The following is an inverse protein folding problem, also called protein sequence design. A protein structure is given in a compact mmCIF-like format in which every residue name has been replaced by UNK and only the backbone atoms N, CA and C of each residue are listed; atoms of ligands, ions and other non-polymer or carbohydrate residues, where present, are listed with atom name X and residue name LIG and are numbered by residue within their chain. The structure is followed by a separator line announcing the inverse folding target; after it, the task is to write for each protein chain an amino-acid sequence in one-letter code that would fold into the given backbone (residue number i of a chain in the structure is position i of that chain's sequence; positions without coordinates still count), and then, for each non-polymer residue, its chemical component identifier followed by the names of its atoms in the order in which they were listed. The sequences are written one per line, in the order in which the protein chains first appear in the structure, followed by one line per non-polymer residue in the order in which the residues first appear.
data_IF_911272760077
#
_entry.id   IF_911272760077
#
_cell.length_a   1.000
_cell.length_b   1.000
_cell.length_c   1.000
_cell.angle_alpha   90.00
_cell.angle_beta   90.00
_cell.angle_gamma   90.00
#
_symmetry.space_group_name_H-M   'P 1'
#
loop_
_entity.id
_entity.type
_entity.pdbx_description
1 polymer ?
#
# COMPACT_ATOMS: atom_id res chain seq x y z
N UNK A 1 -66.64 -4.81 -35.11
CA UNK A 1 -65.48 -4.96 -35.29
C UNK A 1 -64.61 -3.91 -33.96
N UNK A 2 -64.12 -5.02 -33.35
CA UNK A 2 -63.50 -5.15 -31.66
C UNK A 2 -61.95 -5.04 -32.92
N UNK A 3 -61.19 -4.99 -32.48
CA UNK A 3 -59.89 -5.09 -30.51
C UNK A 3 -59.30 -3.81 -30.06
N UNK A 4 -59.34 -3.58 -29.39
CA UNK A 4 -58.81 -2.43 -28.03
C UNK A 4 -57.09 -2.67 -28.52
N UNK A 5 -56.81 -1.34 -28.81
CA UNK A 5 -55.13 -0.99 -28.91
C UNK A 5 -54.91 -1.13 -27.11
N UNK A 6 -54.01 -2.23 -26.74
CA UNK A 6 -54.03 -2.50 -25.53
C UNK A 6 -52.29 -2.01 -25.18
N UNK A 7 -52.45 -0.78 -24.72
CA UNK A 7 -51.17 -0.14 -24.71
C UNK A 7 -50.50 -1.14 -23.39
N UNK A 8 -49.58 -2.00 -23.73
CA UNK A 8 -48.90 -2.94 -23.26
C UNK A 8 -48.34 -1.87 -22.41
N UNK A 9 -48.26 -0.97 -21.43
CA UNK A 9 -47.06 -0.68 -20.62
C UNK A 9 -45.98 -1.55 -20.18
N UNK A 10 -44.65 -1.01 -20.84
CA UNK A 10 -43.76 -1.46 -20.94
C UNK A 10 -43.22 -1.52 -19.18
N UNK A 11 -43.81 -2.28 -18.73
CA UNK A 11 -42.88 -2.37 -16.73
C UNK A 11 -41.28 -1.76 -17.09
N UNK A 12 -41.52 -0.40 -16.61
CA UNK A 12 -39.60 -0.03 -16.36
C UNK A 12 -39.34 -0.88 -15.70
N UNK A 13 -38.19 -1.22 -16.42
CA UNK A 13 -37.73 -2.75 -16.04
C UNK A 13 -36.59 -1.92 -15.35
N UNK A 14 -36.57 -2.44 -14.08
CA UNK A 14 -35.94 -2.02 -12.63
C UNK A 14 -34.19 -2.45 -13.07
N UNK A 15 -34.02 -1.14 -13.77
CA UNK A 15 -32.50 -1.24 -14.36
C UNK A 15 -31.12 -1.54 -12.68
N UNK A 16 -31.36 -2.38 -12.22
CA UNK A 16 -30.76 -3.08 -11.33
C UNK A 16 -29.06 -2.53 -11.67
N UNK A 17 -28.83 -1.63 -10.82
CA UNK A 17 -27.65 -1.48 -11.19
C UNK A 17 -26.41 -2.00 -11.65
N UNK A 18 -26.09 -3.27 -12.60
CA UNK A 18 -25.06 -3.89 -12.48
C UNK A 18 -23.48 -3.03 -12.40
N UNK A 19 -23.24 -3.07 -11.36
CA UNK A 19 -21.74 -2.26 -11.25
C UNK A 19 -21.08 -3.00 -12.57
N UNK A 20 -20.36 -1.47 -13.13
CA UNK A 20 -19.60 -1.88 -14.47
C UNK A 20 -18.50 -2.75 -14.38
N UNK A 21 -18.20 -3.96 -15.25
CA UNK A 21 -16.76 -4.45 -15.36
C UNK A 21 -15.98 -3.96 -14.70
N UNK A 22 -16.11 -2.62 -14.99
CA UNK A 22 -14.34 -1.93 -15.27
C UNK A 22 -14.57 -1.44 -13.44
N UNK A 23 -15.59 -1.53 -12.89
CA UNK A 23 -15.24 -0.93 -11.26
C UNK A 23 -15.16 -2.27 -10.42
N UNK A 24 -15.48 -3.50 -11.48
CA UNK A 24 -15.12 -4.88 -10.42
C UNK A 24 -13.89 -4.95 -10.44
N UNK A 25 -13.23 -4.87 -11.66
CA UNK A 25 -11.60 -4.74 -12.15
C UNK A 25 -10.95 -3.96 -11.28
N UNK A 26 -11.04 -2.02 -11.11
CA UNK A 26 -10.49 -1.86 -10.54
C UNK A 26 -10.94 -1.87 -8.63
N UNK A 27 -11.68 -2.60 -8.71
CA UNK A 27 -11.73 -3.12 -6.69
C UNK A 27 -10.90 -4.37 -6.56
N UNK A 28 -10.64 -5.28 -7.88
CA UNK A 28 -9.96 -5.83 -7.42
C UNK A 28 -8.38 -5.72 -7.64
N UNK A 29 -7.93 -4.63 -8.05
CA UNK A 29 -6.53 -4.17 -8.37
C UNK A 29 -5.98 -3.05 -7.49
N UNK A 30 -7.30 -2.92 -6.94
CA UNK A 30 -7.25 -2.05 -5.29
C UNK A 30 -7.11 -3.05 -4.28
N UNK A 31 -7.72 -4.10 -4.21
CA UNK A 31 -7.50 -5.00 -3.21
C UNK A 31 -5.77 -5.63 -3.13
N UNK A 32 -5.31 -6.05 -4.16
CA UNK A 32 -4.05 -6.67 -4.60
C UNK A 32 -3.16 -5.90 -4.30
N UNK A 33 -3.25 -4.61 -4.42
CA UNK A 33 -2.35 -3.07 -4.53
C UNK A 33 -2.04 -3.16 -2.87
N UNK A 34 -3.60 -3.14 -2.47
CA UNK A 34 -3.41 -3.43 -0.91
C UNK A 34 -2.74 -4.63 -0.20
N UNK A 35 -2.94 -5.79 -0.63
CA UNK A 35 -2.09 -7.05 -0.41
C UNK A 35 -0.45 -6.56 -0.40
N UNK A 36 -0.37 -5.97 -1.81
CA UNK A 36 1.30 -5.98 -2.13
C UNK A 36 1.98 -5.15 -1.04
N UNK A 37 1.17 -4.16 -0.15
CA UNK A 37 1.76 -3.22 0.45
C UNK A 37 1.46 -3.56 2.06
N UNK A 38 0.84 -4.74 2.07
CA UNK A 38 0.70 -4.96 3.39
C UNK A 38 1.44 -6.12 3.65
N UNK A 39 1.84 -6.86 2.80
CA UNK A 39 3.43 -7.85 2.86
C UNK A 39 4.69 -7.34 2.75
N UNK A 40 4.77 -6.30 1.81
CA UNK A 40 6.19 -5.77 1.16
C UNK A 40 6.53 -5.17 2.22
N UNK A 41 5.56 -3.57 3.17
CA UNK A 41 5.80 -3.08 3.62
C UNK A 41 6.70 -3.29 5.23
N UNK A 42 6.17 -4.40 6.00
CA UNK A 42 6.65 -5.52 6.83
C UNK A 42 8.17 -5.92 6.81
N UNK A 43 8.41 -6.52 5.77
CA UNK A 43 9.66 -7.09 4.68
C UNK A 43 10.70 -6.19 4.84
N UNK A 44 10.06 -5.06 4.12
CA UNK A 44 11.21 -3.43 3.84
C UNK A 44 11.46 -2.94 5.25
N UNK A 45 10.68 -2.69 6.23
CA UNK A 45 10.88 -1.98 7.33
C UNK A 45 12.31 -3.73 7.86
N UNK A 46 11.64 -4.65 8.05
CA UNK A 46 12.95 -5.46 8.60
C UNK A 46 14.30 -5.24 8.08
N UNK A 47 14.29 -5.23 6.56
CA UNK A 47 15.31 -5.15 6.35
C UNK A 47 16.25 -4.04 6.00
N UNK A 48 15.42 -2.57 6.87
CA UNK A 48 16.02 -1.17 6.98
C UNK A 48 16.17 -1.57 8.05
N UNK A 49 16.04 -1.85 8.82
CA UNK A 49 16.17 -2.43 10.97
C UNK A 49 17.64 -3.04 10.62
N UNK A 50 17.60 -4.14 9.89
CA UNK A 50 18.63 -4.70 9.85
C UNK A 50 19.99 -4.20 9.49
N UNK A 51 19.45 -3.43 9.04
CA UNK A 51 20.57 -1.97 8.34
C UNK A 51 20.89 -1.45 9.54
N UNK A 52 20.00 -0.83 10.14
CA UNK A 52 20.16 0.09 11.51
C UNK A 52 21.06 -0.99 12.27
N UNK A 53 20.85 -2.23 12.73
CA UNK A 53 21.33 -2.66 13.39
C UNK A 53 22.99 -2.81 13.40
N UNK A 54 23.75 -3.40 11.90
CA UNK A 54 25.03 -3.18 11.16
C UNK A 54 25.75 -2.06 11.95
N UNK A 55 24.58 -1.09 11.49
CA UNK A 55 25.50 0.54 11.60
C UNK A 55 25.97 0.73 12.94
N UNK A 56 24.95 0.36 13.90
CA UNK A 56 24.84 0.13 15.07
C UNK A 56 26.42 -0.11 15.84
N UNK A 57 26.00 -1.36 14.98
CA UNK A 57 27.83 -2.07 15.61
C UNK A 57 28.83 -1.63 15.38
N UNK A 58 28.76 -1.14 14.26
CA UNK A 58 29.66 0.07 13.16
C UNK A 58 30.29 1.26 13.71
N UNK A 59 29.62 1.52 14.89
CA UNK A 59 29.63 2.92 15.82
C UNK A 59 29.16 4.18 14.73
N UNK A 60 28.34 3.83 13.33
CA UNK A 60 28.15 4.87 12.64
C UNK A 60 27.61 6.07 13.18
N UNK A 61 27.79 7.50 13.12
CA UNK A 61 26.56 8.43 13.55
C UNK A 61 25.22 8.58 13.34
N UNK A 62 24.53 9.30 14.46
CA UNK A 62 22.93 8.90 14.15
C UNK A 62 22.39 9.05 12.72
N UNK A 63 22.71 10.38 12.58
CA UNK A 63 22.36 11.61 11.08
C UNK A 63 22.63 10.20 9.75
N UNK A 64 23.81 9.11 9.99
CA UNK A 64 24.23 8.53 8.76
C UNK A 64 23.11 7.61 9.04
N UNK A 65 23.09 7.23 10.13
CA UNK A 65 21.84 5.32 10.17
C UNK A 65 20.36 5.89 9.77
N UNK A 66 20.17 7.07 10.24
CA UNK A 66 18.59 7.48 10.00
C UNK A 66 18.76 8.16 8.35
N UNK A 67 19.44 8.52 8.01
CA UNK A 67 19.90 8.66 6.47
C UNK A 67 19.58 7.16 5.57
N UNK A 68 19.69 6.52 6.25
CA UNK A 68 20.33 5.04 5.41
C UNK A 68 19.35 3.74 5.50
N UNK A 69 18.29 4.11 6.93
CA UNK A 69 17.05 3.50 7.10
C UNK A 69 16.45 4.04 6.19
N UNK A 70 16.26 5.15 5.90
CA UNK A 70 15.11 5.48 5.32
C UNK A 70 15.50 5.54 3.55
N UNK A 71 16.61 5.51 3.48
CA UNK A 71 16.69 5.26 1.84
C UNK A 71 16.34 3.96 1.80
N UNK A 72 16.82 2.70 2.57
CA UNK A 72 16.58 1.50 2.49
C UNK A 72 15.54 1.30 2.04
N UNK A 73 14.32 1.65 3.16
CA UNK A 73 13.36 1.41 3.12
C UNK A 73 12.40 2.06 2.07
N UNK A 74 12.63 3.11 1.45
CA UNK A 74 12.06 3.44 0.63
C UNK A 74 12.90 2.93 -0.92
N UNK A 75 13.96 2.33 -1.06
CA UNK A 75 14.41 1.81 -1.93
C UNK A 75 13.96 0.28 -2.38
N UNK A 76 13.74 -0.16 -1.18
CA UNK A 76 12.90 -1.78 -1.22
C UNK A 76 11.65 -1.67 -1.27
N UNK A 77 10.93 -0.46 -1.10
CA UNK A 77 9.61 -0.34 -1.37
C UNK A 77 9.59 -0.22 -2.78
N UNK A 78 10.37 0.77 -3.68
CA UNK A 78 10.37 1.40 -4.56
C UNK A 78 10.57 -0.14 -5.52
N UNK A 79 11.83 -0.92 -4.94
CA UNK A 79 11.60 -2.48 -5.98
C UNK A 79 10.67 -3.35 -6.10
N UNK A 80 9.44 -3.18 -5.00
CA UNK A 80 8.19 -3.86 -4.76
C UNK A 80 7.05 -3.12 -5.71
N UNK A 81 7.13 -1.77 -5.95
CA UNK A 81 6.16 -1.04 -6.38
C UNK A 81 6.46 -1.03 -7.92
N UNK A 82 7.63 -1.65 -8.82
CA UNK A 82 8.10 -1.88 -9.65
C UNK A 82 7.35 -2.89 -10.40
N UNK A 83 6.87 -3.96 -9.44
CA UNK A 83 6.43 -4.86 -10.28
C UNK A 83 4.83 -4.51 -11.14
N UNK A 84 3.75 -3.80 -10.09
CA UNK A 84 2.95 -3.08 -10.77
C UNK A 84 3.21 -2.15 -11.96
N UNK A 85 4.23 -1.52 -11.59
CA UNK A 85 4.54 -0.22 -12.33
C UNK A 85 5.11 -1.08 -13.88
N UNK A 86 5.53 -2.04 -13.77
CA UNK A 86 6.26 -2.86 -15.21
C UNK A 86 4.61 -3.39 -15.83
N UNK A 87 3.59 -3.79 -15.22
CA UNK A 87 2.36 -4.51 -15.56
C UNK A 87 1.87 -3.46 -15.66
N UNK A 88 1.51 -1.98 -15.77
CA UNK A 88 1.18 -0.90 -16.48
C UNK A 88 -0.24 -1.00 -15.67
N UNK A 89 -0.18 -1.42 -14.72
CA UNK A 89 -1.66 -1.38 -13.49
C UNK A 89 -1.34 -0.52 -12.22
N UNK A 90 -2.15 1.08 -12.77
CA UNK A 90 -1.51 2.36 -12.26
C UNK A 90 -2.69 2.54 -11.07
N UNK A 91 -4.03 0.99 -10.85
CA UNK A 91 -4.48 1.44 -9.77
C UNK A 91 -4.08 0.37 -8.70
N UNK A 92 -3.70 -0.50 -9.26
CA UNK A 92 -2.72 -1.39 -8.33
C UNK A 92 -1.58 -0.76 -7.46
N UNK A 93 -0.83 0.07 -8.38
CA UNK A 93 0.39 0.98 -7.96
C UNK A 93 -0.09 1.83 -6.94
N UNK A 94 -0.93 3.05 -7.13
CA UNK A 94 -1.59 3.95 -6.39
C UNK A 94 -1.88 3.53 -4.95
N UNK A 95 -3.01 2.20 -5.04
CA UNK A 95 -3.30 1.87 -3.83
C UNK A 95 -2.41 0.94 -2.89
N UNK A 96 -1.33 0.42 -3.48
CA UNK A 96 0.05 0.11 -2.74
C UNK A 96 1.03 0.76 -2.29
N UNK A 97 1.30 1.80 -2.54
CA UNK A 97 1.95 3.28 -2.56
C UNK A 97 1.14 3.73 -1.38
N UNK A 98 -0.08 3.93 -1.56
CA UNK A 98 -1.49 5.04 -0.28
C UNK A 98 -1.34 3.86 0.84
N UNK A 99 -1.26 2.35 1.12
CA UNK A 99 -1.43 1.72 1.95
C UNK A 99 -0.25 1.44 2.33
N UNK A 100 1.08 1.71 1.93
CA UNK A 100 2.14 1.82 2.52
C UNK A 100 2.70 2.85 3.28
N UNK A 101 2.32 4.40 2.77
CA UNK A 101 2.42 5.40 3.08
C UNK A 101 1.36 5.28 4.73
N UNK A 102 0.01 5.04 4.74
CA UNK A 102 -0.86 4.85 5.61
C UNK A 102 -0.08 3.94 6.69
N UNK A 103 0.16 2.41 6.66
CA UNK A 103 1.10 2.01 7.37
C UNK A 103 2.45 2.77 8.02
N UNK A 104 3.45 3.02 7.13
CA UNK A 104 4.27 4.38 7.77
C UNK A 104 3.57 5.24 8.73
N UNK A 105 3.04 5.82 8.34
CA UNK A 105 2.01 7.06 9.43
C UNK A 105 1.29 5.97 10.70
N UNK A 106 0.94 5.08 10.23
CA UNK A 106 0.50 4.65 11.54
C UNK A 106 1.40 4.26 12.77
N UNK A 107 2.15 3.51 12.12
CA UNK A 107 3.56 3.29 12.62
C UNK A 107 4.50 4.25 13.60
N UNK A 108 4.91 5.62 12.76
CA UNK A 108 5.32 6.45 13.40
C UNK A 108 4.24 7.23 14.74
N UNK A 109 2.56 6.95 14.22
CA UNK A 109 1.86 8.02 14.92
C UNK A 109 1.41 7.48 16.24
N UNK A 110 1.17 6.25 15.84
CA UNK A 110 0.48 5.11 17.16
C UNK A 110 0.82 4.50 17.80
N UNK A 111 2.21 4.08 17.22
CA UNK A 111 3.09 3.25 17.57
C UNK A 111 4.78 4.46 18.39
N UNK A 112 4.81 5.26 17.94
CA UNK A 112 5.53 6.15 18.51
C UNK A 112 7.15 5.15 18.35
N UNK A 113 6.91 5.09 16.73
CA UNK A 113 7.86 4.14 16.19
C UNK A 113 9.51 4.85 15.76
N UNK A 114 10.53 5.12 16.58
CA UNK A 114 11.73 5.28 16.18
C UNK A 114 12.62 3.93 15.67
N UNK A 115 13.35 4.28 14.44
CA UNK A 115 14.02 3.73 14.00
C UNK A 115 15.34 3.38 14.64
N UNK A 116 15.81 3.81 15.46
CA UNK A 116 16.63 3.91 16.20
C UNK A 116 16.08 3.16 17.55
N UNK A 117 15.76 3.85 18.63
CA UNK A 117 15.33 3.99 19.76
C UNK A 117 14.61 2.22 20.28
N UNK A 118 13.55 2.26 19.17
CA UNK A 118 12.55 1.18 19.62
C UNK A 118 12.50 0.10 19.69
N UNK A 119 13.70 -0.47 19.00
CA UNK A 119 14.11 -1.64 18.44
C UNK A 119 15.39 -2.27 19.35
N UNK A 120 16.19 -1.25 19.46
CA UNK A 120 17.73 -1.41 20.12
C UNK A 120 18.17 -0.81 21.14
N UNK A 121 16.98 0.07 21.86
CA UNK A 121 16.78 0.64 23.07
C UNK A 121 17.95 1.82 22.77
N UNK A 122 18.19 2.59 24.13
CA UNK A 122 19.37 3.58 24.07
C UNK A 122 20.75 3.41 23.82
N UNK A 123 20.77 3.64 22.60
CA UNK A 123 22.50 3.62 21.88
C UNK A 123 23.50 3.52 22.78
N UNK A 124 24.08 2.60 23.29
CA UNK A 124 25.46 3.00 24.84
C UNK A 124 26.66 4.02 24.60
N UNK A 125 26.13 5.58 23.99
CA UNK A 125 26.84 6.68 23.71
C UNK A 125 25.63 7.75 24.27
#
# INVERSE_FOLDING_TARGET
MLSGRSWRRVPAARRRRKVSPSVKAAIEEAIYGSLLALFTFPISLFIAELGVWVMIVWMQPLDFILSNFYLTLVLIQALFLLIPAYNKQPIRLLFAALVAYLLWTALVSLASFDPVTTLFGKLPY
#
